data_IF_519425792801
#
_entry.id   IF_519425792801
#
_cell.length_a   1.000
_cell.length_b   1.000
_cell.length_c   1.000
_cell.angle_alpha   90.00
_cell.angle_beta   90.00
_cell.angle_gamma   90.00
#
_symmetry.space_group_name_H-M   'P 1'
#
loop_
_entity.id
_entity.type
_entity.pdbx_description
1 polymer ?
#
# COMPACT_ATOMS: atom_id res chain seq x y z
N UNK A 1 37.68 12.54 -78.76
CA UNK A 1 37.32 12.02 -79.54
C UNK A 1 36.92 10.81 -78.89
N UNK A 2 35.62 10.04 -78.89
CA UNK A 2 34.69 9.30 -78.20
C UNK A 2 35.34 7.72 -77.96
N UNK A 3 34.68 7.24 -77.36
CA UNK A 3 35.08 5.19 -77.52
C UNK A 3 35.52 4.62 -76.65
N UNK A 4 35.09 4.08 -75.40
CA UNK A 4 34.46 2.67 -74.81
C UNK A 4 35.48 1.85 -74.88
N UNK A 5 35.10 0.28 -74.02
CA UNK A 5 35.09 -0.62 -73.96
C UNK A 5 36.38 -1.24 -73.49
N UNK A 6 36.85 -1.93 -73.03
CA UNK A 6 35.88 -3.28 -72.31
C UNK A 6 36.46 -3.96 -70.85
N UNK A 7 35.38 -3.68 -70.04
CA UNK A 7 35.78 -5.14 -68.60
C UNK A 7 34.93 -6.25 -68.96
N UNK A 8 35.88 -7.45 -68.94
CA UNK A 8 34.60 -9.03 -68.92
C UNK A 8 34.30 -9.02 -67.83
N UNK A 9 33.08 -9.22 -67.28
CA UNK A 9 32.69 -10.24 -66.55
C UNK A 9 33.55 -10.69 -64.98
N UNK A 10 32.72 -10.56 -63.96
CA UNK A 10 33.14 -11.58 -62.74
C UNK A 10 31.59 -11.89 -62.46
N UNK A 11 30.68 -12.63 -63.41
CA UNK A 11 29.67 -12.85 -62.84
C UNK A 11 29.74 -14.22 -61.42
N UNK A 12 29.51 -13.55 -60.06
CA UNK A 12 29.35 -14.01 -59.52
C UNK A 12 27.95 -14.25 -59.16
N UNK A 13 28.27 -15.29 -58.83
CA UNK A 13 26.63 -15.91 -58.76
C UNK A 13 26.09 -15.81 -57.70
N UNK A 14 24.57 -14.91 -57.97
CA UNK A 14 23.41 -14.52 -57.43
C UNK A 14 23.02 -15.42 -56.14
N UNK A 15 23.20 -16.91 -56.34
CA UNK A 15 22.72 -18.33 -55.70
C UNK A 15 23.13 -18.34 -54.13
N UNK A 16 24.78 -17.81 -53.96
CA UNK A 16 25.42 -18.09 -52.67
C UNK A 16 25.23 -16.56 -51.49
N UNK A 17 25.13 -15.75 -52.06
CA UNK A 17 24.80 -14.65 -51.32
C UNK A 17 23.24 -14.77 -50.52
N UNK A 18 22.21 -15.46 -51.31
CA UNK A 18 20.61 -15.75 -50.78
C UNK A 18 20.79 -16.36 -49.58
N UNK A 19 21.81 -17.64 -49.53
CA UNK A 19 21.86 -18.34 -48.69
C UNK A 19 22.57 -18.16 -47.27
N UNK A 20 23.43 -17.41 -47.37
CA UNK A 20 24.03 -16.80 -45.98
C UNK A 20 22.93 -15.60 -45.22
N UNK A 21 22.36 -14.99 -46.08
CA UNK A 21 21.42 -13.86 -46.05
C UNK A 21 19.95 -14.56 -45.27
N UNK A 22 19.62 -15.81 -45.67
CA UNK A 22 18.25 -16.18 -45.08
C UNK A 22 19.26 -17.16 -43.58
N UNK A 23 20.37 -17.49 -43.42
CA UNK A 23 20.53 -17.64 -42.45
C UNK A 23 20.36 -16.84 -41.52
N UNK A 24 21.25 -15.92 -41.20
CA UNK A 24 21.14 -14.49 -40.74
C UNK A 24 19.87 -13.57 -40.46
N UNK A 25 19.09 -14.21 -41.46
CA UNK A 25 17.59 -13.04 -40.88
C UNK A 25 16.95 -13.77 -40.49
N UNK A 26 16.54 -15.36 -40.08
CA UNK A 26 16.45 -16.32 -39.53
C UNK A 26 16.34 -16.05 -37.88
N UNK A 27 17.91 -16.03 -38.04
CA UNK A 27 18.02 -15.86 -36.35
C UNK A 27 17.72 -14.93 -35.96
N UNK A 28 17.77 -13.24 -36.40
CA UNK A 28 17.56 -11.98 -36.15
C UNK A 28 16.10 -12.12 -35.76
N UNK A 29 15.62 -12.83 -36.70
CA UNK A 29 13.51 -12.92 -36.52
C UNK A 29 13.14 -13.89 -35.12
N UNK A 30 14.05 -14.96 -35.02
CA UNK A 30 13.56 -15.71 -33.67
C UNK A 30 14.90 -14.82 -32.18
N UNK A 31 15.25 -14.02 -32.56
CA UNK A 31 16.50 -13.07 -31.55
C UNK A 31 14.97 -12.22 -30.46
N UNK A 32 14.65 -11.52 -32.56
CA UNK A 32 13.50 -11.06 -31.86
C UNK A 32 12.05 -11.22 -31.40
N UNK A 33 11.58 -12.42 -31.98
CA UNK A 33 10.56 -13.13 -30.83
C UNK A 33 11.05 -13.49 -29.79
N UNK A 34 12.18 -13.56 -29.21
CA UNK A 34 12.44 -13.74 -28.03
C UNK A 34 12.28 -12.76 -26.65
N UNK A 35 13.22 -11.71 -27.45
CA UNK A 35 12.92 -9.81 -26.88
C UNK A 35 11.87 -9.52 -27.03
N UNK A 36 10.94 -9.18 -27.95
CA UNK A 36 9.30 -9.40 -27.76
C UNK A 36 8.62 -10.43 -27.20
N UNK A 37 8.60 -10.81 -26.27
CA UNK A 37 7.68 -11.43 -25.44
C UNK A 37 6.40 -11.05 -25.59
N UNK A 38 5.31 -11.20 -26.17
CA UNK A 38 4.21 -11.23 -26.45
C UNK A 38 3.51 -10.55 -24.99
N UNK A 39 3.57 -11.22 -23.40
CA UNK A 39 3.19 -10.31 -22.11
C UNK A 39 3.63 -9.03 -22.44
N UNK A 40 4.94 -8.36 -22.86
CA UNK A 40 5.13 -6.26 -22.48
C UNK A 40 4.00 -5.71 -23.20
N UNK A 41 4.06 -6.10 -24.75
CA UNK A 41 2.86 -5.21 -25.76
C UNK A 41 1.40 -5.60 -25.28
N UNK A 42 1.21 -6.56 -24.72
CA UNK A 42 -0.06 -7.16 -24.12
C UNK A 42 -0.02 -6.29 -22.27
N UNK A 43 1.03 -6.30 -21.65
CA UNK A 43 1.30 -5.34 -20.85
C UNK A 43 0.79 -4.15 -20.78
N UNK A 44 1.45 -3.03 -21.98
CA UNK A 44 1.35 -1.80 -22.12
C UNK A 44 0.03 -1.37 -22.41
N UNK A 45 -0.37 -2.37 -23.61
CA UNK A 45 -1.81 -1.84 -24.29
C UNK A 45 -2.84 -2.47 -23.22
N UNK A 46 -3.18 -3.32 -21.91
CA UNK A 46 -3.72 -2.73 -21.25
C UNK A 46 -3.18 -1.86 -19.80
N UNK A 47 -1.83 -1.60 -19.62
CA UNK A 47 -1.64 -0.34 -18.90
C UNK A 47 -1.74 0.70 -19.31
N UNK A 48 -1.88 1.09 -20.34
CA UNK A 48 -2.35 2.27 -21.57
C UNK A 48 -3.46 2.14 -21.84
N UNK A 49 -4.49 1.74 -22.26
CA UNK A 49 -5.98 1.23 -22.02
C UNK A 49 -6.50 2.14 -21.01
N UNK A 50 -5.78 1.82 -19.61
CA UNK A 50 -6.10 2.25 -18.40
C UNK A 50 -5.79 3.65 -18.23
N UNK A 51 -5.25 4.81 -18.98
CA UNK A 51 -4.74 5.84 -18.91
C UNK A 51 -5.82 6.59 -20.01
N UNK A 52 -6.11 5.79 -21.10
CA UNK A 52 -7.31 6.41 -21.97
C UNK A 52 -8.65 6.57 -21.83
N UNK A 53 -9.03 5.29 -20.85
CA UNK A 53 -10.55 5.37 -19.70
C UNK A 53 -10.38 6.24 -19.04
N UNK A 54 -9.71 7.22 -19.08
CA UNK A 54 -9.94 8.72 -18.21
C UNK A 54 -10.26 9.80 -18.42
N UNK A 55 -10.66 9.93 -19.59
CA UNK A 55 -11.24 11.53 -20.50
C UNK A 55 -12.73 10.49 -21.01
N UNK A 56 -13.46 9.49 -20.81
CA UNK A 56 -14.76 9.26 -21.28
C UNK A 56 -15.78 8.98 -20.08
N UNK A 57 -15.00 8.98 -18.89
CA UNK A 57 -15.99 8.59 -17.40
C UNK A 57 -16.13 9.54 -16.93
N UNK A 58 -16.83 10.60 -16.48
CA UNK A 58 -17.06 11.42 -15.45
C UNK A 58 -17.74 10.83 -14.07
N UNK A 59 -17.15 9.55 -13.41
CA UNK A 59 -17.83 9.35 -12.50
C UNK A 59 -17.20 7.94 -11.64
N UNK A 60 -15.68 7.75 -11.89
CA UNK A 60 -15.15 6.96 -11.36
C UNK A 60 -14.28 8.33 -10.57
N UNK A 61 -14.57 8.33 -9.15
CA UNK A 61 -13.99 8.74 -8.09
C UNK A 61 -13.40 7.72 -7.04
N UNK A 62 -12.53 8.05 -6.60
CA UNK A 62 -11.82 6.76 -5.82
C UNK A 62 -12.52 7.18 -4.40
N UNK A 63 -13.14 5.61 -4.50
CA UNK A 63 -13.60 4.96 -3.32
C UNK A 63 -13.99 3.87 -3.18
N UNK A 64 -13.14 3.08 -3.33
CA UNK A 64 -13.00 1.34 -3.49
C UNK A 64 -12.05 0.09 -2.12
N UNK A 65 -12.42 1.03 -0.84
CA UNK A 65 -12.00 0.41 0.20
C UNK A 65 -13.49 0.96 1.82
N UNK A 66 -14.64 1.14 1.02
CA UNK A 66 -15.96 1.69 1.72
C UNK A 66 -16.72 0.99 1.21
N UNK A 67 -16.54 -0.44 1.06
CA UNK A 67 -18.00 -1.14 0.48
C UNK A 67 -18.79 -1.51 2.07
N UNK A 68 -19.11 -0.46 2.62
CA UNK A 68 -20.26 -1.05 3.76
C UNK A 68 -21.25 0.11 3.29
N UNK A 69 -22.60 -0.48 3.43
CA UNK A 69 -23.57 0.42 3.28
C UNK A 69 -23.83 1.55 3.68
N UNK A 70 -23.99 2.43 3.07
CA UNK A 70 -24.32 4.01 3.71
C UNK A 70 -25.44 3.64 4.44
N UNK A 71 -25.71 2.52 5.45
CA UNK A 71 -26.56 2.44 6.47
C UNK A 71 -26.47 3.71 7.43
N UNK A 72 -27.32 4.74 7.08
CA UNK A 72 -27.34 5.72 7.84
C UNK A 72 -26.77 6.34 9.05
N UNK A 73 -25.84 6.97 8.92
CA UNK A 73 -24.74 7.64 9.85
C UNK A 73 -25.62 8.42 10.78
N UNK A 74 -26.43 8.05 11.55
CA UNK A 74 -27.00 8.71 12.82
C UNK A 74 -26.49 8.80 13.90
N UNK A 75 -25.74 9.98 13.92
CA UNK A 75 -24.43 10.04 15.24
C UNK A 75 -25.53 9.57 16.69
N UNK A 76 -26.91 10.21 16.31
CA UNK A 76 -27.75 9.43 17.43
C UNK A 76 -27.99 7.73 17.96
N UNK A 77 -27.97 7.29 17.03
CA UNK A 77 -27.60 5.81 16.66
C UNK A 77 -26.64 5.18 17.53
N UNK A 78 -25.47 5.69 16.65
CA UNK A 78 -23.92 5.12 17.14
C UNK A 78 -23.57 5.89 18.81
N UNK A 79 -24.13 6.68 19.58
CA UNK A 79 -24.31 7.24 20.86
C UNK A 79 -25.21 6.07 21.69
N UNK A 80 -26.30 5.52 21.28
CA UNK A 80 -27.37 4.63 21.64
C UNK A 80 -26.44 3.41 22.00
N UNK A 81 -25.84 3.07 20.75
CA UNK A 81 -24.81 1.72 20.18
C UNK A 81 -23.73 1.87 21.87
N UNK A 82 -22.97 2.85 21.65
CA UNK A 82 -21.90 3.31 23.06
C UNK A 82 -22.73 3.21 24.53
N UNK A 83 -23.80 3.57 24.94
CA UNK A 83 -24.89 3.36 25.61
C UNK A 83 -24.74 1.46 25.89
N UNK A 84 -25.35 1.06 24.93
CA UNK A 84 -25.52 -0.20 25.41
C UNK A 84 -24.31 -1.02 25.19
N UNK A 85 -23.19 -0.79 24.81
CA UNK A 85 -21.67 -1.55 25.06
C UNK A 85 -21.18 -1.21 26.38
N UNK A 86 -21.84 0.15 27.09
CA UNK A 86 -21.09 0.25 28.84
C UNK A 86 -21.60 -0.07 29.09
N UNK A 87 -23.40 -0.97 29.02
CA UNK A 87 -23.90 -1.28 30.35
C UNK A 87 -23.83 -2.67 30.17
N UNK A 88 -23.77 -3.48 28.98
CA UNK A 88 -22.67 -4.73 28.81
C UNK A 88 -21.25 -4.90 29.51
N UNK A 89 -20.67 -3.78 29.47
CA UNK A 89 -19.58 -3.97 29.99
C UNK A 89 -19.09 -3.46 31.65
N UNK A 90 -20.48 -3.30 32.26
CA UNK A 90 -20.95 -3.02 33.65
C UNK A 90 -20.99 -4.25 34.14
N UNK A 91 -21.81 -5.35 33.47
CA UNK A 91 -21.76 -6.97 33.83
C UNK A 91 -20.83 -7.56 33.72
N UNK A 92 -20.01 -7.56 32.65
CA UNK A 92 -18.91 -8.11 31.96
C UNK A 92 -17.59 -7.03 31.66
N UNK A 93 -16.63 -6.19 33.01
CA UNK A 93 -15.78 -6.11 33.03
C UNK A 93 -14.93 -5.66 31.65
N UNK A 94 -14.49 -7.74 31.79
CA UNK A 94 -13.26 -8.18 31.22
C UNK A 94 -13.53 -8.43 29.73
N UNK A 95 -14.68 -8.11 29.34
CA UNK A 95 -14.83 -8.70 28.12
C UNK A 95 -13.92 -7.74 27.14
N UNK A 96 -12.91 -8.07 25.70
CA UNK A 96 -12.30 -7.67 25.38
C UNK A 96 -12.58 -7.62 23.95
N UNK A 97 -13.75 -8.27 23.19
CA UNK A 97 -14.43 -7.89 22.39
C UNK A 97 -15.70 -7.14 22.11
N UNK A 98 -16.35 -6.52 23.56
CA UNK A 98 -17.20 -5.57 23.57
C UNK A 98 -16.22 -3.98 23.71
N UNK A 99 -15.41 -4.20 24.58
CA UNK A 99 -14.35 -3.16 24.58
C UNK A 99 -13.60 -3.01 23.24
N UNK A 100 -13.70 -3.54 21.94
CA UNK A 100 -12.79 -3.49 20.98
C UNK A 100 -14.22 -2.79 19.99
N UNK A 101 -15.42 -3.19 20.35
CA UNK A 101 -16.57 -2.78 19.50
C UNK A 101 -16.99 -1.48 19.90
N UNK A 102 -16.47 -1.48 21.35
CA UNK A 102 -17.21 0.11 21.87
C UNK A 102 -15.87 1.20 21.08
N UNK A 103 -15.02 0.83 21.19
CA UNK A 103 -13.93 1.53 20.47
C UNK A 103 -13.92 1.27 18.88
N UNK A 104 -14.63 1.07 18.45
CA UNK A 104 -15.12 0.75 17.12
C UNK A 104 -16.33 1.97 16.61
N UNK A 105 -17.18 1.98 17.54
CA UNK A 105 -18.25 2.79 17.44
C UNK A 105 -17.51 4.40 18.03
N UNK A 106 -16.45 4.13 18.93
CA UNK A 106 -16.18 6.13 19.12
C UNK A 106 -15.49 6.29 18.01
N UNK A 107 -14.76 5.26 17.38
CA UNK A 107 -14.35 5.62 16.10
C UNK A 107 -15.00 6.54 15.08
N UNK A 108 -16.25 5.86 15.11
CA UNK A 108 -17.19 5.99 14.03
C UNK A 108 -17.69 7.63 14.67
N UNK A 109 -17.93 7.79 15.84
CA UNK A 109 -18.46 9.07 16.49
C UNK A 109 -16.99 10.27 15.81
N UNK A 110 -16.14 9.94 15.97
CA UNK A 110 -15.02 10.97 15.62
C UNK A 110 -14.01 10.70 16.84
N UNK A 111 -14.34 10.43 17.95
CA UNK A 111 -14.21 10.27 19.44
C UNK A 111 -12.73 9.75 19.42
N UNK A 112 -11.68 9.89 18.93
CA UNK A 112 -10.42 8.56 18.81
C UNK A 112 -9.93 8.94 19.88
N UNK A 113 -9.36 10.24 20.95
CA UNK A 113 -8.79 9.33 22.03
C UNK A 113 -9.18 8.57 22.98
N UNK A 114 -10.78 8.36 23.01
CA UNK A 114 -11.81 7.72 23.66
C UNK A 114 -11.42 6.19 22.98
N UNK A 115 -11.45 5.90 21.65
CA UNK A 115 -11.15 4.78 21.13
C UNK A 115 -9.66 4.47 21.06
N UNK A 116 -8.89 4.81 20.97
CA UNK A 116 -7.50 4.55 21.47
C UNK A 116 -7.56 4.24 23.36
N UNK A 117 -8.11 4.45 23.78
CA UNK A 117 -8.04 4.28 25.55
C UNK A 117 -8.79 2.42 25.04
N UNK A 118 -9.61 2.84 24.78
CA UNK A 118 -10.77 1.22 24.68
C UNK A 118 -9.64 0.03 23.92
N UNK A 119 -9.20 0.82 22.73
CA UNK A 119 -8.77 -0.65 22.47
C UNK A 119 -7.38 -0.92 22.67
N UNK A 120 -6.86 0.14 23.72
CA UNK A 120 -5.77 -0.50 25.00
C UNK A 120 -6.12 -1.31 26.02
N UNK A 121 -7.65 -0.85 26.82
CA UNK A 121 -7.89 -1.38 27.73
C UNK A 121 -8.31 -2.80 27.56
N UNK A 122 -8.74 -2.89 25.96
CA UNK A 122 -9.60 -4.62 25.27
C UNK A 122 -8.13 -5.20 24.99
N UNK A 123 -7.10 -4.75 24.45
CA UNK A 123 -5.62 -5.93 24.81
C UNK A 123 -5.08 -6.03 25.76
N UNK A 124 -4.82 -5.41 26.82
CA UNK A 124 -4.67 -5.32 28.13
C UNK A 124 -5.76 -6.53 28.86
N UNK A 125 -6.82 -6.55 28.32
CA UNK A 125 -8.03 -7.84 28.97
C UNK A 125 -7.46 -9.23 28.76
N UNK A 126 -6.57 -9.23 27.44
CA UNK A 126 -6.41 -10.02 26.58
C UNK A 126 -5.23 -11.08 27.12
N UNK A 127 -5.21 -12.20 27.46
CA UNK A 127 -3.88 -13.21 27.36
C UNK A 127 -2.93 -12.62 26.33
N UNK A 128 -1.80 -13.05 26.16
CA UNK A 128 -0.60 -12.54 24.74
C UNK A 128 -0.62 -13.53 24.20
N UNK A 129 -1.42 -12.86 22.77
CA UNK A 129 -2.09 -13.86 21.24
C UNK A 129 -2.07 -12.97 20.33
N UNK A 130 -2.42 -13.30 19.34
CA UNK A 130 -2.44 -12.78 17.72
C UNK A 130 -3.59 -11.76 18.30
N UNK A 131 -4.88 -11.44 18.68
CA UNK A 131 -5.70 -10.84 19.50
C UNK A 131 -5.13 -9.70 19.85
N UNK A 132 -4.28 -9.97 20.85
CA UNK A 132 -3.88 -8.66 22.01
C UNK A 132 -2.70 -7.83 20.52
N UNK A 133 -2.24 -8.36 19.57
CA UNK A 133 -1.47 -8.06 18.51
C UNK A 133 -2.46 -6.91 17.84
N UNK A 134 -3.48 -7.23 17.46
CA UNK A 134 -4.71 -6.95 16.40
C UNK A 134 -4.90 -5.85 17.19
N UNK A 135 -5.13 -5.81 18.69
CA UNK A 135 -5.93 -4.12 19.06
C UNK A 135 -4.73 -3.45 19.85
N UNK A 136 -3.32 -3.86 19.56
CA UNK A 136 -2.21 -3.26 20.01
C UNK A 136 -2.12 -2.30 18.42
N UNK A 137 -2.02 -2.87 17.39
CA UNK A 137 -2.09 -2.36 16.04
C UNK A 137 -3.51 -1.35 15.89
N UNK A 138 -5.11 -1.55 16.02
CA UNK A 138 -5.54 -0.67 15.74
C UNK A 138 -5.26 0.48 16.61
N UNK A 139 -5.08 0.76 17.83
CA UNK A 139 -5.25 1.64 18.60
C UNK A 139 -3.72 2.42 18.34
N UNK A 140 -2.78 1.73 17.64
CA UNK A 140 -1.17 2.49 17.04
C UNK A 140 -1.78 2.99 15.56
N UNK A 141 -2.58 2.15 15.01
CA UNK A 141 -3.05 2.68 13.71
C UNK A 141 -4.02 4.07 14.07
N UNK A 142 -4.70 4.43 14.71
CA UNK A 142 -6.06 5.30 15.10
C UNK A 142 -4.63 6.41 15.47
N UNK A 143 -3.71 6.22 16.02
CA UNK A 143 -3.15 7.47 16.33
C UNK A 143 -2.10 7.99 15.12
N UNK A 144 -1.72 7.08 14.56
CA UNK A 144 -0.95 7.61 13.43
C UNK A 144 -1.59 7.69 12.07
N UNK A 145 -2.50 7.40 11.81
CA UNK A 145 -3.66 7.92 10.57
C UNK A 145 -4.81 8.40 10.64
N UNK A 146 -5.62 8.83 11.62
CA UNK A 146 -6.77 9.72 11.76
C UNK A 146 -6.17 11.02 13.11
N UNK A 147 -4.92 10.66 13.59
CA UNK A 147 -4.25 12.26 14.37
C UNK A 147 -2.88 12.44 14.26
N UNK A 148 -2.40 11.85 13.45
CA UNK A 148 -1.07 12.14 12.82
C UNK A 148 0.14 12.61 13.90
N UNK A 149 -0.39 11.63 15.04
CA UNK A 149 0.56 11.69 16.16
C UNK A 149 1.35 10.25 16.41
N UNK A 150 1.78 9.97 15.60
CA UNK A 150 3.32 8.92 15.65
C UNK A 150 3.64 8.82 16.78
N UNK A 151 4.02 9.88 17.63
CA UNK A 151 5.19 10.16 18.93
C UNK A 151 3.90 9.63 19.74
N UNK A 152 2.48 9.81 20.04
CA UNK A 152 1.86 8.82 20.83
C UNK A 152 1.69 7.64 20.54
N UNK A 153 1.98 7.06 19.47
CA UNK A 153 1.91 5.76 18.75
C UNK A 153 2.75 4.49 18.85
N UNK A 154 4.38 5.79 19.34
CA UNK A 154 5.24 5.33 20.34
C UNK A 154 5.37 4.44 20.99
N UNK A 155 4.83 4.11 22.06
CA UNK A 155 4.93 2.92 23.37
C UNK A 155 4.02 2.04 23.01
N UNK A 156 3.23 1.90 21.93
CA UNK A 156 2.10 0.99 21.08
C UNK A 156 2.79 -0.27 20.07
N UNK A 157 3.42 0.89 19.24
CA UNK A 157 4.46 0.30 18.42
C UNK A 157 5.37 -0.79 18.98
N UNK A 158 6.04 -0.44 20.26
CA UNK A 158 7.80 -0.45 20.44
C UNK A 158 6.72 -1.91 21.10
N UNK A 159 5.90 -1.58 21.75
CA UNK A 159 5.52 -2.72 22.92
C UNK A 159 4.65 -4.07 22.15
N UNK A 160 4.28 -3.66 20.57
CA UNK A 160 3.98 -4.44 19.54
C UNK A 160 5.42 -5.49 18.72
N UNK A 161 6.03 -4.40 18.45
CA UNK A 161 7.74 -5.14 17.80
C UNK A 161 7.75 -5.93 19.05
N UNK A 162 8.24 -6.07 20.35
CA UNK A 162 8.60 -6.70 21.51
C UNK A 162 7.98 -7.78 21.63
N UNK A 163 6.14 -7.78 22.17
CA UNK A 163 5.44 -8.74 22.37
C UNK A 163 5.51 -10.04 21.00
N UNK A 164 5.87 -8.99 19.71
CA UNK A 164 4.91 -9.95 18.43
C UNK A 164 6.14 -9.66 17.20
N UNK A 165 7.41 -9.79 17.45
CA UNK A 165 8.33 -9.45 16.57
C UNK A 165 8.14 -10.31 15.43
N UNK A 166 7.54 -11.39 15.25
CA UNK A 166 6.94 -11.90 14.19
C UNK A 166 5.77 -11.98 13.37
N UNK A 167 5.02 -11.16 14.14
CA UNK A 167 3.23 -10.98 13.71
C UNK A 167 2.82 -9.89 12.44
N UNK A 168 2.51 -10.31 11.58
CA UNK A 168 2.12 -9.11 10.13
C UNK A 168 2.09 -7.73 11.14
N UNK A 169 1.60 -7.40 12.45
CA UNK A 169 1.16 -6.15 12.35
C UNK A 169 2.49 -5.75 12.81
N UNK A 170 3.45 -6.39 13.28
CA UNK A 170 5.11 -5.88 13.98
C UNK A 170 5.93 -5.63 12.40
N UNK A 171 5.91 -6.09 11.47
CA UNK A 171 5.81 -5.50 9.81
C UNK A 171 6.12 -3.91 9.68
N UNK A 172 4.14 -3.42 10.20
CA UNK A 172 3.51 -2.58 9.82
C UNK A 172 4.49 -1.30 10.98
N UNK A 173 4.74 -1.80 12.48
CA UNK A 173 5.34 -0.71 13.24
C UNK A 173 6.37 -0.99 13.31
N UNK A 174 7.47 -1.82 12.81
CA UNK A 174 9.13 -1.19 12.47
C UNK A 174 9.03 -0.29 11.01
N UNK A 175 8.25 -0.71 9.98
CA UNK A 175 8.42 0.29 9.15
C UNK A 175 7.76 2.05 9.75
N UNK A 176 6.96 1.68 10.75
CA UNK A 176 6.72 3.66 11.27
C UNK A 176 7.86 3.88 11.80
N UNK A 177 8.36 2.81 13.11
CA UNK A 177 9.03 3.31 14.15
C UNK A 177 10.71 3.47 12.98
N UNK A 178 11.12 2.89 12.41
CA UNK A 178 12.06 3.07 11.30
C UNK A 178 12.13 4.78 10.63
N UNK A 179 10.73 4.96 9.95
CA UNK A 179 10.75 5.93 9.80
C UNK A 179 10.93 7.37 10.50
N UNK A 180 10.29 6.82 11.50
CA UNK A 180 10.63 7.99 12.65
C UNK A 180 12.08 8.62 13.15
N UNK A 181 12.57 7.45 13.13
CA UNK A 181 13.58 7.01 14.12
C UNK A 181 14.94 8.09 12.57
N UNK A 182 14.86 7.58 11.97
CA UNK A 182 15.29 7.89 10.32
C UNK A 182 15.04 9.58 10.16
N UNK A 183 14.05 10.47 10.24
CA UNK A 183 13.51 12.11 10.44
C UNK A 183 14.10 12.28 11.95
N UNK A 184 13.85 11.85 12.66
CA UNK A 184 14.32 12.02 14.23
C UNK A 184 15.70 12.66 14.47
N UNK A 185 16.77 11.47 13.38
CA UNK A 185 18.19 11.81 13.40
C UNK A 185 18.27 12.69 12.33
N UNK A 186 17.77 12.64 11.70
CA UNK A 186 18.16 13.95 10.33
C UNK A 186 17.69 15.59 11.02
N UNK A 187 16.71 15.84 11.92
CA UNK A 187 16.29 16.84 12.98
C UNK A 187 15.11 17.41 12.14
N UNK A 188 14.30 16.95 10.77
CA UNK A 188 13.32 17.34 10.51
C UNK A 188 12.06 17.39 11.32
N UNK A 189 11.82 16.39 12.26
CA UNK A 189 10.38 16.45 12.90
C UNK A 189 9.72 17.62 13.58
N UNK A 190 10.77 18.81 14.00
CA UNK A 190 10.41 19.79 13.99
C UNK A 190 10.71 21.26 12.97
N UNK A 191 10.82 20.70 11.72
CA UNK A 191 11.69 21.77 10.59
C UNK A 191 10.30 22.72 10.00
N UNK A 192 8.92 21.95 10.43
CA UNK A 192 8.07 22.69 9.40
C UNK A 192 7.31 22.24 8.22
N UNK A 193 8.29 21.49 7.67
CA UNK A 193 8.45 21.62 5.76
C UNK A 193 7.90 20.00 5.59
N UNK A 194 7.68 19.13 6.32
CA UNK A 194 7.27 17.56 6.00
C UNK A 194 6.14 17.20 6.87
N UNK A 195 4.89 16.93 6.16
CA UNK A 195 4.08 16.11 6.36
C UNK A 195 5.27 14.33 5.72
N UNK A 196 5.64 14.20 6.98
CA UNK A 196 6.45 13.01 6.85
C UNK A 196 5.27 11.87 6.90
N UNK A 197 4.17 12.36 7.04
CA UNK A 197 3.13 10.86 7.09
C UNK A 197 2.69 10.77 5.42
N UNK A 198 2.40 12.05 4.99
CA UNK A 198 2.41 11.16 3.55
C UNK A 198 3.16 10.62 3.05
N UNK A 199 2.81 9.85 2.47
CA UNK A 199 3.17 8.08 2.27
C UNK A 199 4.25 8.47 0.53
N UNK A 200 4.91 9.17 0.52
CA UNK A 200 5.42 9.79 -0.81
C UNK A 200 7.15 10.21 -0.26
N UNK A 201 7.86 9.82 0.51
CA UNK A 201 9.27 10.68 0.57
C UNK A 201 9.62 9.67 1.54
N UNK A 202 10.90 8.92 1.34
CA UNK A 202 11.92 8.75 2.00
C UNK A 202 12.91 9.86 2.67
N UNK A 203 12.99 9.56 3.77
CA UNK A 203 13.82 10.85 4.11
C UNK A 203 14.87 10.70 3.51
N UNK A 204 15.76 12.10 3.40
CA UNK A 204 16.54 12.42 2.62
C UNK A 204 18.33 11.51 3.30
N UNK A 205 18.86 11.38 2.00
CA UNK A 205 20.20 10.57 2.26
C UNK A 205 21.14 11.29 2.63
#
# INVERSE_FOLDING_TARGET
>A
MSFLAAIPALVVSSRELYMEFHLGFQGFLFLASALCHVPVWIYIAVFHSGRLAGTFFPGFTSSRLTGMPPGEFSPMKEWKLVEEHLRQLANNPLDARRRESLADSYLRLGTLDSAISEYRKAADSLDSGPEQARLLYRAAYVCVERRMSVKKALPLLRRLVRLYPRSYYAAYARRILNRYEAYEAAGLLNSGATDWWDGGGDPPA
#
